data_IF_386818447300
#
_entry.id   IF_386818447300
#
_cell.length_a   1.000
_cell.length_b   1.000
_cell.length_c   1.000
_cell.angle_alpha   90.00
_cell.angle_beta   90.00
_cell.angle_gamma   90.00
#
_symmetry.space_group_name_H-M   'P 1'
#
loop_
_entity.id
_entity.type
_entity.pdbx_description
1 polymer ?
#
# COMPACT_ATOMS: atom_id res chain seq x y z
N UNK A 1 -5.57 -25.92 12.26
CA UNK A 1 -5.14 -26.96 11.67
C UNK A 1 -4.03 -26.52 11.03
N UNK A 2 -3.14 -27.38 11.40
CA UNK A 2 -1.69 -27.41 10.38
C UNK A 2 -1.58 -28.45 9.73
N UNK A 3 -1.28 -28.10 8.49
CA UNK A 3 -1.39 -29.45 7.00
C UNK A 3 -1.38 -28.53 5.83
N UNK A 4 0.06 -28.41 5.97
CA UNK A 4 0.80 -28.75 3.94
C UNK A 4 -0.13 -28.41 2.99
N UNK A 5 0.44 -27.38 2.37
CA UNK A 5 0.88 -27.35 0.83
C UNK A 5 1.91 -26.28 0.90
N UNK A 6 3.31 -27.38 0.74
CA UNK A 6 4.59 -26.11 0.65
C UNK A 6 5.11 -26.35 -0.77
N UNK A 7 3.54 -25.63 -2.05
CA UNK A 7 4.21 -25.77 -3.36
C UNK A 7 4.75 -24.51 -3.42
N UNK A 8 5.13 -24.20 -4.44
CA UNK A 8 5.25 -22.65 -5.63
C UNK A 8 4.18 -23.09 -5.85
N UNK A 9 2.92 -22.26 -6.24
CA UNK A 9 2.22 -22.30 -7.52
C UNK A 9 2.21 -21.24 -8.50
N UNK A 10 2.88 -22.25 -9.58
CA UNK A 10 2.32 -21.37 -11.11
C UNK A 10 1.28 -20.76 -11.29
N UNK A 11 0.91 -20.14 -11.76
CA UNK A 11 0.23 -19.47 -12.55
C UNK A 11 -0.17 -18.36 -13.95
N UNK A 12 -0.35 -19.16 -14.81
CA UNK A 12 -0.69 -18.15 -16.11
C UNK A 12 -1.61 -17.37 -16.35
N UNK A 13 -1.02 -16.30 -16.28
CA UNK A 13 -2.52 -15.65 -16.38
C UNK A 13 -3.23 -14.91 -17.45
N UNK A 14 -2.49 -15.45 -18.26
CA UNK A 14 -2.95 -15.01 -19.86
C UNK A 14 -4.03 -16.71 -20.31
N UNK A 15 -3.65 -17.56 -19.92
CA UNK A 15 -4.23 -18.85 -20.34
C UNK A 15 -5.14 -19.37 -19.75
N UNK A 16 -4.73 -19.07 -18.12
CA UNK A 16 -6.15 -19.48 -17.31
C UNK A 16 -7.32 -17.86 -16.93
N UNK A 17 -8.64 -18.75 -17.02
CA UNK A 17 -10.29 -17.76 -16.78
C UNK A 17 -9.86 -16.98 -15.70
N UNK A 18 -9.04 -17.02 -14.48
CA UNK A 18 -9.13 -16.22 -13.61
C UNK A 18 -7.94 -17.24 -12.72
N UNK A 19 -7.53 -16.58 -11.50
CA UNK A 19 -6.80 -16.49 -10.39
C UNK A 19 -6.69 -15.90 -9.17
N UNK A 20 -6.56 -16.69 -7.92
CA UNK A 20 -6.20 -15.94 -6.87
C UNK A 20 -5.93 -15.03 -6.34
N UNK A 21 -6.91 -14.13 -5.63
CA UNK A 21 -6.75 -12.55 -5.51
C UNK A 21 -6.28 -11.89 -6.53
N UNK A 22 -7.23 -11.81 -7.30
CA UNK A 22 -7.05 -10.87 -8.71
C UNK A 22 -6.44 -9.68 -8.12
N UNK A 23 -7.45 -9.05 -7.77
CA UNK A 23 -7.17 -7.52 -6.81
C UNK A 23 -5.96 -7.27 -6.37
N UNK A 24 -5.90 -8.15 -4.90
CA UNK A 24 -4.60 -7.61 -4.56
C UNK A 24 -3.29 -8.39 -5.23
N UNK A 25 -3.27 -9.13 -6.20
CA UNK A 25 -1.89 -9.52 -7.25
C UNK A 25 -1.65 -8.31 -8.41
N UNK A 26 -2.76 -7.71 -8.69
CA UNK A 26 -3.15 -6.65 -9.81
C UNK A 26 -2.26 -5.27 -9.05
N UNK A 27 -3.04 -5.05 -7.73
CA UNK A 27 -2.05 -4.06 -6.92
C UNK A 27 -0.99 -4.38 -6.63
N UNK A 28 -0.03 -5.75 -6.50
CA UNK A 28 1.05 -5.19 -5.86
C UNK A 28 2.11 -5.53 -7.24
N UNK A 29 1.06 -5.73 -8.42
CA UNK A 29 2.12 -5.86 -10.02
C UNK A 29 2.29 -4.05 -9.85
N UNK A 30 1.08 -3.13 -9.86
CA UNK A 30 1.18 -1.77 -10.05
C UNK A 30 1.89 -1.36 -8.87
N UNK A 31 2.31 -1.67 -7.79
CA UNK A 31 2.93 -1.56 -6.33
C UNK A 31 4.55 -1.65 -6.93
N UNK A 32 5.14 -2.65 -7.44
CA UNK A 32 6.27 -2.75 -7.96
C UNK A 32 6.46 -1.93 -9.12
N UNK A 33 5.80 -1.70 -10.03
CA UNK A 33 6.27 -0.46 -11.14
C UNK A 33 6.05 0.81 -10.55
N UNK A 34 5.52 1.15 -9.52
CA UNK A 34 5.35 2.15 -8.45
C UNK A 34 6.58 2.60 -7.79
N UNK A 35 7.54 1.65 -7.00
CA UNK A 35 8.43 1.30 -6.65
C UNK A 35 9.96 1.75 -7.54
N UNK A 36 9.67 0.84 -9.04
CA UNK A 36 10.86 1.09 -10.04
C UNK A 36 10.79 2.58 -10.28
N UNK A 37 9.51 3.25 -10.94
CA UNK A 37 9.34 4.74 -11.13
C UNK A 37 9.69 5.59 -10.14
N UNK A 38 9.97 5.65 -9.08
CA UNK A 38 10.60 6.04 -7.62
C UNK A 38 11.77 5.81 -8.37
N UNK A 39 12.60 5.27 -7.92
CA UNK A 39 13.82 4.64 -8.00
C UNK A 39 14.67 5.11 -9.45
N UNK A 40 13.92 5.11 -10.51
CA UNK A 40 14.60 5.44 -12.16
C UNK A 40 13.73 6.76 -12.85
N UNK A 41 12.84 7.01 -11.87
CA UNK A 41 12.03 8.51 -12.31
C UNK A 41 11.52 8.42 -13.70
N UNK A 42 10.90 7.33 -13.71
CA UNK A 42 10.07 6.90 -15.15
C UNK A 42 8.51 6.86 -14.96
N UNK A 43 7.45 6.43 -16.07
CA UNK A 43 6.63 6.37 -15.59
C UNK A 43 5.56 5.32 -16.26
N UNK A 44 6.69 4.25 -16.06
CA UNK A 44 5.48 2.78 -16.38
C UNK A 44 4.21 2.43 -15.96
N UNK A 45 3.31 2.49 -16.74
CA UNK A 45 2.15 1.43 -16.05
C UNK A 45 1.59 -0.04 -16.08
N UNK A 46 1.25 -0.31 -15.48
CA UNK A 46 0.41 -1.37 -15.96
C UNK A 46 -0.17 -1.93 -17.08
N UNK A 47 -0.01 -2.50 -18.01
CA UNK A 47 -0.75 -3.17 -19.21
C UNK A 47 -1.34 -4.35 -18.71
N UNK A 48 -0.05 -5.53 -18.57
CA UNK A 48 -0.79 -6.93 -18.52
C UNK A 48 -0.56 -7.90 -17.51
N UNK A 49 -1.19 -8.63 -16.71
CA UNK A 49 -0.02 -9.78 -15.48
C UNK A 49 -0.12 -11.02 -16.82
N UNK A 50 0.90 -11.32 -16.83
CA UNK A 50 1.70 -12.32 -17.65
C UNK A 50 1.32 -13.76 -16.83
N UNK A 51 2.58 -13.31 -15.99
CA UNK A 51 1.88 -14.67 -15.00
C UNK A 51 2.83 -14.59 -13.44
N UNK A 52 2.66 -15.67 -12.96
CA UNK A 52 3.27 -15.60 -11.44
C UNK A 52 3.35 -16.66 -10.70
N UNK A 53 4.33 -16.53 -9.75
CA UNK A 53 4.39 -17.35 -8.89
C UNK A 53 3.79 -17.60 -7.27
N UNK A 54 3.20 -17.93 -6.20
CA UNK A 54 3.00 -17.83 -5.45
C UNK A 54 3.25 -18.85 -4.20
N UNK A 55 3.45 -18.59 -2.95
CA UNK A 55 3.29 -19.29 -1.96
C UNK A 55 1.87 -19.80 -1.41
N UNK A 56 1.71 -21.01 -1.19
CA UNK A 56 0.40 -21.32 -0.93
C UNK A 56 -0.03 -21.24 0.76
N UNK A 57 0.67 -20.28 1.52
CA UNK A 57 0.86 -20.16 3.15
C UNK A 57 -0.33 -18.61 3.15
N UNK A 58 -0.33 -18.23 4.64
CA UNK A 58 -1.20 -17.59 5.19
C UNK A 58 -1.20 -16.29 4.80
N UNK A 59 0.47 -16.14 4.73
CA UNK A 59 1.45 -14.87 4.46
C UNK A 59 2.17 -15.64 2.86
N UNK A 60 1.64 -14.94 1.79
CA UNK A 60 2.79 -15.30 0.35
C UNK A 60 3.58 -14.66 0.11
N UNK A 61 4.76 -14.85 -0.89
CA UNK A 61 5.57 -14.99 -1.60
C UNK A 61 5.30 -14.75 -2.98
N UNK A 62 5.33 -13.98 -3.48
CA UNK A 62 4.38 -13.96 -5.07
C UNK A 62 5.79 -13.04 -6.01
N UNK A 63 6.47 -13.98 -6.88
CA UNK A 63 7.25 -13.72 -8.14
C UNK A 63 6.49 -13.63 -9.36
N UNK A 64 6.12 -12.05 -10.02
CA UNK A 64 5.44 -12.03 -10.64
C UNK A 64 5.92 -11.85 -11.91
N UNK A 65 5.69 -11.73 -13.34
CA UNK A 65 6.11 -11.64 -14.57
C UNK A 65 4.57 -10.27 -15.08
N UNK A 66 5.06 -9.56 -15.74
CA UNK A 66 3.96 -8.40 -16.03
C UNK A 66 4.41 -7.39 -17.78
N UNK A 67 3.44 -7.11 -18.26
CA UNK A 67 3.44 -6.01 -19.25
C UNK A 67 3.84 -4.83 -19.09
N UNK A 68 4.59 -3.85 -18.86
CA UNK A 68 4.52 -2.46 -18.84
C UNK A 68 5.13 -1.32 -19.90
N UNK A 69 4.10 -0.56 -20.20
CA UNK A 69 4.27 0.63 -21.04
C UNK A 69 4.72 1.90 -20.37
N UNK A 70 5.29 2.54 -21.18
CA UNK A 70 5.25 4.47 -20.84
C UNK A 70 4.49 4.98 -21.67
N UNK A 71 3.53 5.90 -21.01
CA UNK A 71 2.86 6.70 -21.87
C UNK A 71 3.51 7.37 -22.87
N UNK A 72 3.59 6.97 -23.94
CA UNK A 72 3.77 7.53 -25.20
C UNK A 72 2.87 7.15 -26.80
N UNK A 73 3.11 8.10 -28.09
CA UNK A 73 2.31 8.04 -29.18
C UNK A 73 2.15 6.67 -29.42
N UNK A 74 3.34 5.66 -29.40
CA UNK A 74 3.58 4.47 -29.82
C UNK A 74 4.42 3.47 -28.64
N UNK A 75 3.48 3.14 -27.51
CA UNK A 75 3.62 2.68 -26.34
C UNK A 75 4.33 1.26 -26.60
N UNK A 76 5.51 1.01 -26.66
CA UNK A 76 6.47 -0.04 -26.49
C UNK A 76 6.45 -0.95 -25.27
N UNK A 77 5.83 -2.04 -25.05
CA UNK A 77 5.77 -2.83 -23.53
C UNK A 77 6.92 -3.26 -23.67
N UNK A 78 7.69 -3.84 -21.97
CA UNK A 78 8.52 -4.03 -21.70
C UNK A 78 8.07 -5.13 -20.59
N UNK A 79 8.97 -5.97 -20.40
CA UNK A 79 8.51 -7.06 -19.26
C UNK A 79 9.25 -7.06 -18.46
N UNK A 80 8.45 -6.94 -17.15
CA UNK A 80 8.80 -6.71 -15.72
C UNK A 80 8.57 -7.83 -15.21
N UNK A 81 9.78 -7.97 -14.02
CA UNK A 81 10.21 -9.19 -13.21
C UNK A 81 9.84 -8.13 -11.71
N UNK A 82 8.67 -8.48 -11.03
CA UNK A 82 7.97 -8.20 -9.77
C UNK A 82 8.03 -9.25 -8.52
N UNK A 83 8.55 -8.66 -7.46
CA UNK A 83 8.44 -9.64 -6.06
C UNK A 83 8.00 -8.74 -5.03
N UNK A 84 7.01 -9.72 -4.50
CA UNK A 84 6.07 -9.28 -3.11
C UNK A 84 6.61 -10.09 -2.33
N UNK A 85 6.62 -9.76 -1.28
CA UNK A 85 6.97 -10.97 0.39
C UNK A 85 6.18 -10.41 1.80
N UNK A 86 5.18 -11.46 1.87
CA UNK A 86 3.91 -10.76 3.21
C UNK A 86 4.79 -10.59 4.13
N UNK A 87 4.65 -10.00 4.84
CA UNK A 87 5.25 -10.15 6.43
C UNK A 87 4.16 -10.40 7.69
N UNK A 88 2.69 -10.15 7.02
CA UNK A 88 1.71 -10.77 7.96
C UNK A 88 0.46 -10.58 7.17
N UNK A 89 -0.46 -11.51 7.66
CA UNK A 89 -1.74 -12.07 7.55
C UNK A 89 -3.01 -11.24 7.56
N UNK A 90 -4.00 -11.02 6.76
CA UNK A 90 -4.56 -10.06 7.01
C UNK A 90 -4.89 -8.83 7.71
N UNK A 91 -3.69 -8.40 7.42
CA UNK A 91 -3.14 -6.71 7.37
C UNK A 91 -2.14 -6.91 5.83
N UNK A 92 -2.16 -5.05 5.92
CA UNK A 92 -1.04 -4.55 5.01
C UNK A 92 0.46 -4.49 5.45
N UNK A 93 1.25 -5.71 5.45
CA UNK A 93 2.91 -5.76 5.47
C UNK A 93 3.22 -6.16 4.77
N UNK A 94 4.34 -6.22 3.85
CA UNK A 94 4.81 -6.88 2.63
C UNK A 94 6.03 -5.60 2.44
N UNK A 95 7.41 -6.74 2.03
CA UNK A 95 7.93 -6.04 1.25
C UNK A 95 8.09 -6.28 -0.34
N UNK A 96 8.53 -5.24 -0.89
CA UNK A 96 9.27 -5.22 -2.34
C UNK A 96 10.28 -5.42 -2.72
N UNK A 97 11.02 -6.52 -3.05
CA UNK A 97 12.66 -6.56 -3.31
C UNK A 97 13.23 -6.87 -4.63
N UNK A 98 12.25 -6.88 -5.41
CA UNK A 98 12.34 -6.66 -7.29
C UNK A 98 10.85 -5.82 -7.66
N UNK A 99 11.72 -4.90 -8.08
CA UNK A 99 10.81 -4.36 -9.13
C UNK A 99 11.74 -3.82 -10.66
N UNK A 100 12.16 -4.75 -11.55
CA UNK A 100 13.13 -4.48 -12.81
C UNK A 100 12.55 -5.13 -14.54
N UNK A 101 12.78 -4.55 -15.14
CA UNK A 101 12.73 -4.89 -16.16
C UNK A 101 14.12 -6.38 -16.76
N UNK A 102 13.53 -7.37 -17.58
CA UNK A 102 13.44 -8.55 -17.36
C UNK A 102 14.64 -8.85 -18.15
N UNK A 103 15.44 -8.08 -19.32
CA UNK A 103 16.23 -8.37 -19.35
C UNK A 103 17.75 -7.55 -19.23
N UNK A 104 17.43 -6.31 -18.11
CA UNK A 104 18.78 -5.54 -17.54
C UNK A 104 19.27 -6.83 -16.69
N UNK A 105 18.72 -7.62 -16.02
CA UNK A 105 19.96 -8.48 -15.06
C UNK A 105 19.41 -9.69 -15.36
N UNK A 106 20.57 -10.62 -16.24
CA UNK A 106 20.21 -12.26 -16.16
C UNK A 106 21.01 -13.01 -14.73
N UNK A 107 19.88 -12.94 -13.81
CA UNK A 107 20.43 -13.84 -12.55
C UNK A 107 20.14 -14.84 -12.87
N UNK A 108 21.24 -15.82 -12.99
CA UNK A 108 21.15 -17.60 -12.94
C UNK A 108 20.59 -17.97 -11.79
N UNK A 109 20.27 -17.37 -10.86
CA UNK A 109 20.07 -17.97 -9.20
C UNK A 109 18.74 -18.42 -9.25
N UNK A 110 18.15 -19.57 -8.51
CA UNK A 110 16.92 -20.49 -8.83
C UNK A 110 15.72 -19.05 -7.90
N UNK A 111 15.10 -18.71 -7.41
CA UNK A 111 13.86 -17.99 -6.45
C UNK A 111 13.79 -18.87 -5.46
N UNK A 112 14.47 -18.02 -4.35
CA UNK A 112 14.44 -18.58 -3.03
C UNK A 112 13.51 -17.58 -2.41
N UNK A 113 11.90 -18.00 -1.96
CA UNK A 113 11.38 -17.20 -0.68
C UNK A 113 12.17 -17.02 0.45
N UNK A 114 12.49 -15.22 0.70
CA UNK A 114 12.98 -15.18 1.93
C UNK A 114 11.96 -14.02 2.49
N UNK A 115 11.51 -13.98 4.07
CA UNK A 115 10.50 -13.18 4.38
C UNK A 115 11.03 -12.61 5.60
N UNK A 116 12.18 -12.07 5.46
CA UNK A 116 12.60 -11.56 6.58
C UNK A 116 13.71 -10.39 6.19
N UNK A 117 13.29 -9.58 5.19
CA UNK A 117 13.96 -8.56 4.27
C UNK A 117 12.34 -7.29 4.88
N UNK A 118 13.33 -6.26 5.90
CA UNK A 118 12.49 -5.21 5.75
C UNK A 118 13.71 -4.03 4.99
N UNK A 119 13.11 -2.91 4.71
CA UNK A 119 13.37 -2.04 3.97
C UNK A 119 14.16 -0.76 5.51
N UNK A 120 15.39 -0.67 5.41
CA UNK A 120 16.00 -0.08 6.10
C UNK A 120 15.22 1.19 7.20
N UNK A 121 14.56 1.58 7.98
CA UNK A 121 13.62 2.23 8.58
C UNK A 121 14.74 3.18 9.40
N UNK A 122 14.22 4.73 10.04
CA UNK A 122 14.93 5.36 10.82
C UNK A 122 13.92 6.34 10.82
N UNK A 123 13.71 7.15 12.34
CA UNK A 123 13.14 7.60 13.00
C UNK A 123 11.33 7.45 13.37
N UNK A 124 10.59 8.37 12.73
CA UNK A 124 9.20 8.06 12.65
C UNK A 124 8.83 7.36 11.75
N UNK A 125 9.57 6.79 11.18
CA UNK A 125 9.11 5.48 10.31
C UNK A 125 9.71 3.48 10.20
N UNK A 126 10.64 3.77 12.30
CA UNK A 126 10.22 2.78 12.56
C UNK A 126 9.17 2.30 13.40
N UNK A 127 9.13 0.44 13.79
CA UNK A 127 8.51 0.39 14.88
C UNK A 127 7.14 0.38 14.71
N UNK A 128 6.32 0.72 15.30
CA UNK A 128 4.53 0.77 14.80
C UNK A 128 4.10 1.51 14.45
N UNK A 129 2.93 1.11 13.19
CA UNK A 129 2.60 1.91 12.82
C UNK A 129 1.70 2.99 13.52
N UNK A 130 1.69 4.76 13.03
CA UNK A 130 0.96 5.88 14.22
C UNK A 130 -0.63 5.45 14.20
N UNK A 131 -0.95 6.38 15.25
CA UNK A 131 -2.36 6.24 15.29
C UNK A 131 -3.19 7.92 14.35
N UNK A 132 -4.22 7.92 14.24
CA UNK A 132 -4.28 9.36 12.99
C UNK A 132 -4.36 10.52 14.21
N UNK A 133 -3.87 11.12 13.72
CA UNK A 133 -3.37 12.82 14.43
C UNK A 133 -4.63 13.41 14.79
N UNK A 134 -4.42 13.89 15.56
CA UNK A 134 -5.88 14.97 16.18
C UNK A 134 -5.68 16.03 14.90
N UNK A 135 -7.28 16.71 15.01
CA UNK A 135 -7.72 17.75 14.51
C UNK A 135 -6.24 18.78 14.29
N UNK A 136 -6.46 18.88 15.21
CA UNK A 136 -5.18 20.13 16.06
C UNK A 136 -3.39 20.08 15.54
N UNK A 137 -3.32 18.67 15.27
CA UNK A 137 -2.11 18.20 14.82
C UNK A 137 -1.62 17.95 13.10
N UNK A 138 -2.87 17.92 12.88
CA UNK A 138 -3.39 17.64 11.02
C UNK A 138 -3.27 19.48 10.87
N UNK A 139 -3.71 20.51 11.65
CA UNK A 139 -3.19 21.91 11.32
C UNK A 139 -1.70 22.49 10.91
N UNK A 140 -1.38 21.31 11.96
CA UNK A 140 0.31 21.68 11.83
C UNK A 140 0.97 21.67 10.43
N UNK A 141 0.83 22.39 9.68
CA UNK A 141 1.76 22.68 8.17
C UNK A 141 3.07 22.24 7.90
N UNK A 142 3.99 22.56 9.17
CA UNK A 142 5.68 22.07 9.17
C UNK A 142 5.19 21.01 9.34
N UNK A 143 4.42 19.95 10.12
CA UNK A 143 4.84 18.61 10.03
C UNK A 143 4.19 17.67 9.22
N UNK A 144 2.94 18.58 8.56
CA UNK A 144 1.91 17.51 7.66
C UNK A 144 1.92 18.44 6.39
N UNK A 145 1.65 17.72 5.24
CA UNK A 145 1.00 18.08 4.34
C UNK A 145 -0.15 17.70 3.84
N UNK A 146 -1.21 18.43 4.17
CA UNK A 146 -2.55 18.21 4.34
C UNK A 146 -3.11 18.78 3.04
N UNK A 147 -4.17 17.85 2.26
CA UNK A 147 -4.59 17.52 1.00
C UNK A 147 -5.90 17.41 1.80
N UNK A 148 -7.24 18.03 1.67
CA UNK A 148 -8.36 18.20 1.54
C UNK A 148 -8.64 18.37 0.09
N UNK A 149 -9.84 17.04 -0.02
CA UNK A 149 -10.01 16.87 -1.32
C UNK A 149 -11.08 17.49 -1.84
N UNK A 150 -11.52 18.37 -2.39
CA UNK A 150 -11.99 19.27 -3.33
C UNK A 150 -11.15 19.76 -4.60
N UNK A 151 -10.44 18.58 -4.94
CA UNK A 151 -9.67 19.15 -6.01
C UNK A 151 -9.73 18.72 -7.40
N UNK A 152 -9.90 19.20 -8.37
CA UNK A 152 -9.86 18.85 -9.54
C UNK A 152 -9.33 17.65 -10.79
N UNK A 153 -10.06 16.77 -10.86
CA UNK A 153 -9.30 16.18 -11.55
C UNK A 153 -8.25 15.40 -12.23
N UNK A 154 -7.48 16.74 -12.63
CA UNK A 154 -5.69 16.15 -13.26
C UNK A 154 -5.05 16.31 -11.82
N UNK A 155 -5.52 16.75 -10.43
CA UNK A 155 -4.53 16.45 -9.38
C UNK A 155 -4.09 15.18 -8.65
N UNK A 156 -5.30 14.21 -9.03
CA UNK A 156 -5.66 13.19 -8.58
C UNK A 156 -4.75 12.09 -9.55
N UNK A 157 -4.92 12.36 -11.13
CA UNK A 157 -3.94 11.75 -12.35
C UNK A 157 -2.39 11.59 -11.78
N UNK A 158 -2.08 12.54 -11.09
CA UNK A 158 -0.50 12.61 -10.39
C UNK A 158 -0.07 11.69 -9.54
N UNK A 159 -1.05 11.16 -8.68
CA UNK A 159 -1.09 10.87 -6.78
C UNK A 159 -2.00 9.62 -6.72
N UNK A 160 -2.18 8.71 -7.73
CA UNK A 160 -2.72 7.48 -8.36
C UNK A 160 -2.72 6.64 -6.88
N UNK A 161 -1.30 6.74 -6.82
CA UNK A 161 -0.51 6.13 -5.70
C UNK A 161 -1.31 5.84 -4.10
N UNK A 162 -1.64 7.13 -3.94
CA UNK A 162 -2.48 6.95 -2.99
C UNK A 162 -3.99 6.21 -3.28
N UNK A 163 -4.83 6.10 -3.94
CA UNK A 163 -6.09 5.12 -4.20
C UNK A 163 -5.33 4.17 -3.87
N UNK A 164 -4.49 3.54 -4.57
CA UNK A 164 -3.54 2.31 -4.94
C UNK A 164 -3.54 1.65 -3.29
N UNK A 165 -2.77 2.44 -2.46
CA UNK A 165 -2.67 2.63 -1.08
C UNK A 165 -4.09 2.18 -0.03
N UNK A 166 -5.15 3.31 -0.58
CA UNK A 166 -6.13 2.38 0.14
C UNK A 166 -6.77 1.15 0.13
N UNK A 167 -6.39 0.78 -1.38
CA UNK A 167 -7.06 -0.19 -2.14
C UNK A 167 -6.37 -1.59 -1.52
N UNK A 168 -4.76 -1.26 -1.97
CA UNK A 168 -4.04 -2.42 -0.83
C UNK A 168 -4.57 -2.51 0.71
N UNK A 169 -4.52 -1.62 1.32
CA UNK A 169 -5.35 -1.92 2.94
C UNK A 169 -6.43 -2.35 2.91
N UNK A 170 -7.29 -1.87 2.25
CA UNK A 170 -8.80 -2.66 1.86
C UNK A 170 -8.59 -4.25 1.76
N UNK A 171 -7.68 -4.51 0.45
CA UNK A 171 -7.80 -5.97 0.30
C UNK A 171 -6.82 -6.84 1.22
N UNK A 172 -5.82 -6.40 1.45
CA UNK A 172 -5.32 -6.59 2.62
C UNK A 172 -5.99 -7.41 3.83
N UNK A 173 -7.17 -6.76 4.13
CA UNK A 173 -7.45 -6.82 5.01
C UNK A 173 -9.07 -8.00 5.01
N UNK A 174 -9.24 -7.57 3.68
CA UNK A 174 -10.18 -8.84 2.75
C UNK A 174 -10.17 -9.31 1.53
N UNK A 175 -9.39 -10.27 1.64
CA UNK A 175 -8.25 -11.12 0.78
C UNK A 175 -9.76 -11.72 -0.15
N UNK A 176 -11.32 -11.46 0.12
CA UNK A 176 -12.40 -12.35 -0.75
C UNK A 176 -12.39 -10.96 -2.23
N UNK A 177 -12.28 -10.02 -2.29
CA UNK A 177 -12.52 -8.93 -3.02
C UNK A 177 -11.74 -9.44 -4.14
N UNK A 178 -12.65 -9.98 -5.08
CA UNK A 178 -12.58 -10.87 -6.65
C UNK A 178 -12.81 -9.17 -7.63
N UNK A 179 -13.24 -8.20 -7.39
CA UNK A 179 -13.69 -6.78 -8.62
C UNK A 179 -13.48 -5.89 -8.06
N UNK A 180 -12.66 -4.77 -8.70
CA UNK A 180 -12.55 -3.46 -8.40
C UNK A 180 -13.83 -2.73 -8.25
N UNK A 181 -15.15 -3.17 -8.50
CA UNK A 181 -16.07 -2.52 -9.03
C UNK A 181 -16.64 -1.88 -7.13
N UNK A 182 -16.11 -2.51 -6.12
CA UNK A 182 -15.89 -2.18 -4.52
C UNK A 182 -15.52 -1.05 -4.04
N UNK A 183 -14.32 -0.88 -5.27
CA UNK A 183 -13.34 0.65 -5.41
C UNK A 183 -14.32 2.24 -5.97
N UNK A 184 -15.10 1.48 -6.61
CA UNK A 184 -15.71 2.64 -7.52
C UNK A 184 -16.91 3.43 -6.41
N UNK A 185 -17.05 2.89 -5.28
CA UNK A 185 -18.07 3.42 -3.97
C UNK A 185 -16.92 4.57 -3.33
N UNK A 186 -15.57 4.19 -3.28
CA UNK A 186 -14.65 4.80 -2.40
C UNK A 186 -14.57 6.49 -2.38
N UNK A 187 -15.15 7.27 -1.72
CA UNK A 187 -14.76 8.55 -1.86
C UNK A 187 -13.29 8.97 -0.72
N UNK A 188 -12.54 9.59 -0.97
CA UNK A 188 -11.40 9.64 -0.15
C UNK A 188 -12.40 11.47 -0.59
N UNK A 189 -11.93 11.86 1.11
CA UNK A 189 -11.97 13.15 1.32
C UNK A 189 -11.27 14.25 2.15
N UNK A 190 -9.95 13.32 2.90
CA UNK A 190 -8.69 14.34 3.11
C UNK A 190 -7.64 13.09 3.47
N UNK A 191 -6.39 13.56 2.36
CA UNK A 191 -4.96 13.02 2.85
C UNK A 191 -4.42 13.62 3.83
N UNK A 192 -3.81 13.20 4.47
CA UNK A 192 -2.55 13.97 5.44
C UNK A 192 -0.90 13.08 4.91
N UNK A 193 0.14 13.80 4.74
CA UNK A 193 1.24 13.16 4.40
C UNK A 193 2.10 13.56 5.05
N UNK A 194 2.96 12.69 6.29
CA UNK A 194 3.90 12.94 7.33
C UNK A 194 5.26 12.38 6.74
N UNK A 195 6.36 13.52 6.42
CA UNK A 195 7.78 13.30 5.62
C UNK A 195 8.47 12.76 6.99
N UNK A 196 9.80 12.35 7.22
CA UNK A 196 10.74 12.58 8.16
C UNK A 196 11.21 13.47 7.70
N UNK A 197 11.33 14.85 8.59
CA UNK A 197 12.31 15.88 8.08
C UNK A 197 13.10 15.67 9.18
N UNK A 198 14.41 15.39 8.27
CA UNK A 198 15.61 16.00 9.27
C UNK A 198 15.32 17.50 8.80
N UNK A 199 15.68 18.06 9.98
CA UNK A 199 16.01 20.15 9.67
C UNK A 199 16.33 19.96 8.49
N UNK A 200 15.39 20.56 8.05
CA UNK A 200 15.92 21.82 6.69
C UNK A 200 15.77 23.04 7.39
N UNK A 201 16.28 23.57 7.18
CA UNK A 201 16.61 24.99 7.94
C UNK A 201 15.60 25.91 7.34
N UNK A 202 14.61 26.71 8.03
CA UNK A 202 13.65 27.44 7.33
C UNK A 202 14.25 28.04 6.27
N UNK A 203 13.24 28.04 5.14
CA UNK A 203 13.81 29.38 4.02
C UNK A 203 14.15 30.48 4.84
N UNK A 204 15.01 31.09 4.48
CA UNK A 204 15.42 32.48 4.90
C UNK A 204 14.42 33.57 5.22
N UNK A 205 13.42 34.41 5.75
CA UNK A 205 12.42 34.74 6.22
C UNK A 205 12.63 35.93 4.98
N UNK A 206 12.01 35.41 3.57
CA UNK A 206 11.76 36.68 2.72
C UNK A 206 10.27 36.92 2.87
N UNK A 207 9.63 37.62 3.91
CA UNK A 207 8.10 37.89 4.18
C UNK A 207 7.56 37.17 2.75
N UNK A 208 6.95 36.11 2.33
CA UNK A 208 5.49 35.78 1.91
C UNK A 208 4.76 34.68 2.70
N UNK A 209 4.28 35.17 3.32
CA UNK A 209 3.04 34.21 4.25
C UNK A 209 1.99 33.36 3.01
N UNK A 210 1.42 32.22 3.02
CA UNK A 210 1.15 31.29 2.23
C UNK A 210 1.92 30.53 0.83
N UNK A 211 3.07 30.22 1.08
CA UNK A 211 3.58 29.05 0.33
C UNK A 211 2.82 27.71 0.86
N UNK A 212 2.25 27.04 0.09
CA UNK A 212 1.47 25.54 0.25
C UNK A 212 2.98 25.04 0.73
N UNK A 213 3.10 23.66 0.78
CA UNK A 213 3.86 23.24 1.32
C UNK A 213 4.38 21.97 0.13
N UNK A 214 5.53 22.35 -0.54
CA UNK A 214 5.87 21.56 -1.93
C UNK A 214 5.94 20.18 -1.89
N UNK A 215 5.28 20.24 -3.75
CA UNK A 215 4.87 18.57 -3.74
C UNK A 215 6.08 17.87 -3.93
N UNK A 216 7.15 18.18 -3.46
CA UNK A 216 8.32 17.43 -2.99
C UNK A 216 7.93 16.41 -2.00
N UNK A 217 6.86 16.53 -0.88
CA UNK A 217 6.74 15.77 -0.30
C UNK A 217 5.69 14.12 -0.65
N UNK A 218 5.32 14.30 -1.69
CA UNK A 218 4.65 13.62 -2.30
C UNK A 218 5.67 12.66 -2.94
N UNK A 219 6.41 12.99 -3.25
CA UNK A 219 7.90 12.43 -3.95
C UNK A 219 8.52 11.76 -2.54
N UNK A 220 8.30 12.08 -1.49
CA UNK A 220 9.99 11.43 -0.53
C UNK A 220 9.95 10.06 -0.12
N UNK A 221 10.72 9.47 -0.15
CA UNK A 221 10.81 7.91 -0.06
C UNK A 221 10.27 7.25 1.02
N UNK A 222 10.10 7.96 1.85
CA UNK A 222 10.04 7.60 3.21
C UNK A 222 8.64 8.35 3.41
N UNK A 223 7.36 7.88 4.02
CA UNK A 223 5.87 8.91 4.13
C UNK A 223 5.50 8.04 4.92
N UNK A 224 4.61 8.60 6.07
CA UNK A 224 3.01 8.12 6.30
C UNK A 224 1.85 8.94 6.04
N UNK A 225 1.12 8.26 5.61
CA UNK A 225 -0.28 9.05 4.74
C UNK A 225 -1.37 8.38 5.29
N UNK A 226 -1.95 9.56 5.49
CA UNK A 226 -3.10 9.55 6.37
C UNK A 226 -4.29 9.68 5.64
N UNK A 227 -5.34 8.71 5.42
CA UNK A 227 -6.33 8.68 4.73
C UNK A 227 -7.86 8.86 5.09
N UNK A 228 -8.59 9.60 4.83
CA UNK A 228 -9.98 9.94 5.62
C UNK A 228 -10.89 9.57 4.17
N UNK A 229 -12.21 8.58 4.33
CA UNK A 229 -12.79 8.17 3.27
C UNK A 229 -14.10 7.61 3.66
N UNK A 230 -14.59 7.46 2.97
CA UNK A 230 -16.21 6.76 2.60
C UNK A 230 -16.15 5.80 1.71
N UNK A 231 -17.53 4.54 1.96
CA UNK A 231 -17.56 3.88 0.69
C UNK A 231 -17.13 2.11 0.72
N UNK A 232 -17.10 1.71 2.14
CA UNK A 232 -16.80 0.36 3.08
C UNK A 232 -17.69 -0.38 3.01
N UNK A 233 -19.35 -0.25 2.66
CA UNK A 233 -20.23 -1.18 3.12
C UNK A 233 -20.13 -2.38 2.94
N UNK A 234 -19.83 -2.93 1.43
CA UNK A 234 -19.38 -3.63 1.18
C UNK A 234 -17.81 -5.19 1.68
N UNK A 235 -17.29 -4.42 2.52
CA UNK A 235 -15.57 -4.47 2.90
C UNK A 235 -15.76 -5.30 4.17
N UNK A 236 -16.01 -6.82 4.37
CA UNK A 236 -15.57 -7.66 4.77
C UNK A 236 -14.34 -7.62 6.15
N UNK A 237 -14.35 -7.17 7.15
CA UNK A 237 -12.67 -7.29 7.59
C UNK A 237 -13.15 -8.27 8.97
N UNK A 238 -11.88 -9.24 8.97
CA UNK A 238 -12.55 -10.33 10.08
C UNK A 238 -12.26 -10.16 10.86
N UNK A 239 -10.91 -9.21 11.46
CA UNK A 239 -10.55 -8.94 12.21
C UNK A 239 -11.19 -7.54 13.61
N UNK A 240 -11.58 -6.80 12.59
CA UNK A 240 -12.15 -5.48 13.08
C UNK A 240 -13.29 -5.61 12.81
N UNK A 241 -14.22 -4.84 13.77
CA UNK A 241 -15.97 -4.06 13.42
C UNK A 241 -16.34 -2.88 13.42
N UNK A 242 -16.34 -2.44 12.43
CA UNK A 242 -16.66 -0.86 12.21
C UNK A 242 -18.17 -0.35 12.03
N UNK A 243 -18.45 0.47 12.20
CA UNK A 243 -19.25 1.11 12.52
C UNK A 243 -20.09 0.83 10.76
N UNK A 244 -20.89 0.97 10.21
CA UNK A 244 -21.34 0.25 8.81
C UNK A 244 -22.83 1.53 8.69
N UNK A 245 -22.38 1.85 7.14
CA UNK A 245 -23.46 3.00 6.56
C UNK A 245 -22.74 3.90 5.55
N UNK A 246 -23.65 4.10 4.53
CA UNK A 246 -23.24 4.77 2.85
C UNK A 246 -22.36 6.04 3.57
N UNK A 247 -22.65 6.34 4.79
CA UNK A 247 -21.90 8.23 5.23
C UNK A 247 -20.88 8.04 6.05
N UNK A 248 -20.91 6.87 6.83
CA UNK A 248 -19.72 6.44 7.67
C UNK A 248 -18.10 6.71 7.26
N UNK A 249 -17.07 7.56 7.85
CA UNK A 249 -16.47 7.70 7.88
C UNK A 249 -15.63 6.91 8.52
N UNK A 250 -13.93 6.48 7.60
CA UNK A 250 -13.33 5.64 7.65
C UNK A 250 -11.81 6.41 8.00
N UNK A 251 -11.05 5.72 8.73
CA UNK A 251 -9.71 6.22 8.28
C UNK A 251 -8.44 5.00 8.05
N UNK A 252 -7.63 5.42 7.71
CA UNK A 252 -6.73 4.35 7.62
C UNK A 252 -5.31 5.01 7.26
N UNK A 253 -4.02 4.69 8.34
CA UNK A 253 -2.74 4.95 7.91
C UNK A 253 -2.22 3.92 7.20
N UNK A 254 -0.96 4.80 5.78
CA UNK A 254 -0.16 3.76 5.35
C UNK A 254 1.54 4.16 5.35
N UNK A 255 2.44 3.35 5.63
CA UNK A 255 3.65 3.93 6.18
C UNK A 255 4.33 3.06 4.80
N UNK A 256 5.07 4.12 3.55
CA UNK A 256 5.93 3.61 2.89
C UNK A 256 7.17 4.19 3.39
N UNK A 257 8.25 2.83 3.37
CA UNK A 257 9.79 3.03 3.38
C UNK A 257 10.54 2.60 2.09
N UNK A 258 11.40 3.41 1.57
CA UNK A 258 11.65 2.98 0.45
C UNK A 258 13.42 3.08 0.88
N UNK A 259 14.17 2.22 0.83
CA UNK A 259 15.49 2.20 0.89
C UNK A 259 16.42 2.33 -0.25
N UNK A 260 17.08 3.20 -0.96
CA UNK A 260 17.36 4.27 -2.05
C UNK A 260 18.64 3.45 -2.34
N UNK A 261 19.61 3.08 -1.23
CA UNK A 261 20.64 2.41 -1.56
C UNK A 261 20.67 0.72 -1.80
N UNK A 262 19.81 0.08 -0.94
CA UNK A 262 19.21 -1.56 -1.56
C UNK A 262 18.57 -1.21 -2.54
N UNK A 263 17.50 -0.38 -2.82
CA UNK A 263 16.40 -0.46 -3.39
C UNK A 263 14.61 -0.95 -3.00
N UNK A 264 15.01 -1.81 -1.58
CA UNK A 264 13.84 -2.37 -1.05
C UNK A 264 12.67 -1.46 -0.30
N UNK A 265 11.13 -1.77 -0.75
CA UNK A 265 10.62 -1.09 -0.58
C UNK A 265 9.40 -1.90 0.69
N UNK A 266 9.10 -0.98 1.52
CA UNK A 266 8.34 -1.80 2.53
C UNK A 266 7.22 -1.09 2.03
N UNK A 267 5.95 -1.76 2.41
CA UNK A 267 4.38 -0.74 2.52
C UNK A 267 3.43 -1.53 3.52
N UNK A 268 3.49 -0.81 4.97
CA UNK A 268 2.42 -1.27 5.68
C UNK A 268 1.16 -0.55 6.25
N UNK A 269 0.24 -0.93 6.55
CA UNK A 269 -1.11 -0.23 6.83
C UNK A 269 -1.80 -0.79 7.81
N UNK A 270 -2.99 0.09 8.42
CA UNK A 270 -4.04 0.13 9.68
C UNK A 270 -5.17 0.85 9.10
N UNK A 271 -6.46 0.12 9.32
CA UNK A 271 -7.62 0.89 9.47
C UNK A 271 -7.29 1.52 10.93
N UNK A 272 -8.18 2.84 10.87
CA UNK A 272 -7.84 3.54 12.27
C UNK A 272 -9.30 3.36 13.08
N UNK A 273 -9.29 3.00 14.39
CA UNK A 273 -10.42 2.84 15.03
C UNK A 273 -11.32 1.99 15.00
N UNK A 274 -12.60 1.53 15.05
CA UNK A 274 -12.87 -0.08 14.77
C UNK A 274 -12.77 -1.10 16.08
N UNK A 275 -13.49 -1.97 16.50
CA UNK A 275 -13.07 -2.75 17.76
C UNK A 275 -12.52 -3.91 17.58
N UNK A 276 -11.64 -4.66 17.72
CA UNK A 276 -10.95 -5.87 17.86
C UNK A 276 -11.93 -6.72 18.44
N UNK A 277 -12.02 -7.96 17.29
CA UNK A 277 -12.69 -8.78 17.65
C UNK A 277 -12.25 -9.95 18.93
N UNK A 278 -11.19 -9.62 18.81
CA UNK A 278 -10.39 -10.27 19.92
C UNK A 278 -10.27 -9.77 21.88
N UNK A 279 -10.52 -8.20 21.74
CA UNK A 279 -10.74 -7.26 22.76
C UNK A 279 -12.57 -7.70 23.11
N UNK A 280 -13.11 -8.27 22.33
CA UNK A 280 -14.93 -8.22 22.37
C UNK A 280 -15.10 -10.12 23.23
N UNK A 281 -14.23 -10.90 22.55
CA UNK A 281 -14.45 -12.47 23.77
C UNK A 281 -13.30 -12.18 25.17
N UNK A 282 -12.47 -10.81 25.45
CA UNK A 282 -12.10 -11.18 26.67
C UNK A 282 -12.89 -9.94 27.54
N UNK A 283 -13.80 -9.08 27.26
CA UNK A 283 -14.69 -8.52 27.89
C UNK A 283 -15.63 -9.44 27.83
N UNK A 284 -16.00 -10.05 27.34
CA UNK A 284 -17.03 -11.17 27.17
C UNK A 284 -17.35 -12.08 28.53
N UNK A 285 -16.07 -12.53 28.70
CA UNK A 285 -15.31 -13.80 28.97
C UNK A 285 -15.16 -12.81 30.67
N UNK A 286 -14.87 -11.58 30.77
CA UNK A 286 -14.74 -11.05 32.23
C UNK A 286 -15.96 -11.20 32.89
N UNK A 287 -17.21 -10.49 32.22
CA UNK A 287 -18.64 -10.31 32.73
C UNK A 287 -19.20 -11.86 33.17
N UNK A 288 -18.50 -13.34 32.88
CA UNK A 288 -19.22 -14.15 33.32
C UNK A 288 -18.53 -14.80 34.58
N UNK A 289 -17.19 -14.21 35.05
CA UNK A 289 -17.57 -13.90 36.73
C UNK A 289 -17.93 -13.02 37.74
N UNK A 290 -19.24 -13.07 38.04
CA UNK A 290 -19.78 -12.61 39.29
C UNK A 290 -21.10 -13.29 39.73
N UNK A 291 -20.73 -14.37 40.52
CA UNK A 291 -21.15 -14.97 40.94
C UNK A 291 -21.29 -14.24 42.49
#
# INVERSE_FOLDING_TARGET
MCGMITGLLPIDCVRERGYPYPVLVNLYAKMGLHRYNMLKGTNFQLDSLVKFNMLQNCVSSVYMTLLAHEPAPDPLAKTFQVRVDEHKANSLAFECSIARIKDEVITKKPFVPHFHGDALAYGIFKGELPNWPSDDALNDGKRFYLVRLSLKESEWQANDWISMYLELVICAHDRRIRKRDVYSQLEILEVAIETGVEDVEPPIETGVEDVEPPNERLNATSVNVYIKFKGMENVITPMMIFESGEHVEHKAVVRRVLNEHSGDMTLSGKFCGGLSTKKKIQSSKKRTRSD
#
